data_IF_704675979500
#
_entry.id   IF_704675979500
#
_cell.length_a   1.000
_cell.length_b   1.000
_cell.length_c   1.000
_cell.angle_alpha   90.00
_cell.angle_beta   90.00
_cell.angle_gamma   90.00
#
_symmetry.space_group_name_H-M   'P 1'
#
loop_
_entity.id
_entity.type
_entity.pdbx_description
1 polymer ?
#
# COMPACT_ATOMS: atom_id res chain seq x y z
N UNK A 1 0.13 14.36 3.95
CA UNK A 1 0.89 14.01 2.67
C UNK A 1 1.07 14.83 1.61
N UNK A 2 2.19 15.51 1.18
CA UNK A 2 1.88 16.47 -0.33
C UNK A 2 1.83 15.52 -1.27
N UNK A 3 0.41 15.67 -2.23
CA UNK A 3 0.37 15.13 -3.55
C UNK A 3 -0.76 15.98 -4.18
N UNK A 4 -0.11 15.86 -5.21
CA UNK A 4 -0.48 16.85 -6.94
C UNK A 4 -0.85 18.13 -6.16
N UNK A 5 0.12 18.91 -5.77
CA UNK A 5 0.10 20.20 -5.27
C UNK A 5 -0.52 20.70 -4.04
N UNK A 6 -1.31 19.39 -3.30
CA UNK A 6 -1.69 20.34 -1.92
C UNK A 6 -1.12 19.21 -0.64
N UNK A 7 -2.14 19.27 0.56
CA UNK A 7 -1.62 18.27 1.19
C UNK A 7 -2.73 17.44 1.71
N UNK A 8 -2.57 16.48 2.36
CA UNK A 8 -3.94 15.69 2.91
C UNK A 8 -4.57 16.02 4.13
N UNK A 9 -5.77 16.11 4.32
CA UNK A 9 -6.09 16.74 5.41
C UNK A 9 -6.15 16.27 6.72
N UNK A 10 -5.88 14.63 6.43
CA UNK A 10 -5.88 13.77 7.79
C UNK A 10 -4.14 13.83 7.75
N UNK A 11 -3.55 14.28 9.28
CA UNK A 11 -2.37 13.81 9.31
C UNK A 11 -2.19 12.87 10.35
N UNK A 12 -0.80 12.89 10.81
CA UNK A 12 -0.54 11.27 11.29
C UNK A 12 -1.68 11.02 12.61
N UNK A 13 -1.86 12.29 13.76
CA UNK A 13 -2.64 12.21 14.58
C UNK A 13 -4.30 11.85 14.52
N UNK A 14 -4.69 13.07 13.65
CA UNK A 14 -6.12 12.67 12.95
C UNK A 14 -6.59 11.24 12.64
N UNK A 15 -5.41 10.53 11.53
CA UNK A 15 -6.00 9.56 11.12
C UNK A 15 -5.51 8.56 11.26
N UNK A 16 -4.46 8.63 12.39
CA UNK A 16 -4.54 7.66 13.84
C UNK A 16 -5.81 7.10 14.58
N UNK A 17 -6.29 8.46 14.81
CA UNK A 17 -7.08 8.57 15.63
C UNK A 17 -8.39 8.07 14.95
N UNK A 18 -9.04 8.26 14.27
CA UNK A 18 -9.72 7.48 13.29
C UNK A 18 -9.59 5.89 12.92
N UNK A 19 -8.31 5.76 12.56
CA UNK A 19 -8.02 4.21 12.35
C UNK A 19 -8.43 3.45 14.30
N UNK A 20 -8.41 4.02 15.10
CA UNK A 20 -8.55 3.49 16.07
C UNK A 20 -9.87 3.63 16.57
N UNK A 21 -10.54 4.31 16.13
CA UNK A 21 -11.87 4.17 16.40
C UNK A 21 -12.67 3.19 15.84
N UNK A 22 -11.95 3.37 13.90
CA UNK A 22 -12.06 2.02 13.21
C UNK A 22 -11.81 0.50 13.84
N UNK A 23 -10.91 0.72 14.90
CA UNK A 23 -10.43 -1.17 15.67
C UNK A 23 -9.16 -1.16 14.57
N UNK A 24 -8.72 -0.29 13.77
CA UNK A 24 -7.34 -0.50 13.31
C UNK A 24 -6.16 0.03 13.93
N UNK A 25 -5.48 -0.42 14.92
CA UNK A 25 -4.30 -0.98 15.98
C UNK A 25 -3.25 -0.64 15.03
N UNK A 26 -2.91 -0.56 14.00
CA UNK A 26 -1.65 -0.09 13.03
C UNK A 26 -1.88 0.25 11.61
N UNK A 27 -0.78 1.05 11.01
CA UNK A 27 -0.76 1.18 9.74
C UNK A 27 0.98 1.17 9.36
N UNK A 28 0.57 1.26 8.03
CA UNK A 28 2.47 1.22 7.28
C UNK A 28 1.90 2.39 6.38
N UNK A 29 2.57 3.45 6.30
CA UNK A 29 2.59 4.39 5.90
C UNK A 29 3.71 4.77 4.53
N UNK A 30 3.27 5.52 3.41
CA UNK A 30 4.18 5.27 1.77
C UNK A 30 5.21 6.57 2.35
N UNK A 31 6.74 6.24 2.89
CA UNK A 31 7.48 7.73 2.59
C UNK A 31 7.71 7.69 1.41
N UNK A 32 7.52 8.90 0.75
CA UNK A 32 7.59 10.11 -0.34
C UNK A 32 9.20 10.40 -0.29
N UNK A 33 10.17 10.07 -1.20
CA UNK A 33 11.60 10.48 -1.17
C UNK A 33 11.67 12.41 -1.41
N UNK A 34 12.16 12.61 -0.75
CA UNK A 34 12.42 14.32 -1.06
C UNK A 34 13.68 14.80 -1.51
N UNK A 35 13.23 15.14 -2.93
CA UNK A 35 14.43 15.44 -4.39
C UNK A 35 15.20 14.23 -4.64
N UNK A 36 14.18 12.90 -4.29
CA UNK A 36 14.52 11.79 -5.09
C UNK A 36 15.33 11.00 -3.56
N UNK A 37 15.86 11.78 -2.78
CA UNK A 37 17.00 11.25 -1.24
C UNK A 37 15.92 10.12 -0.64
N UNK A 38 16.09 8.82 -0.38
CA UNK A 38 15.12 8.23 0.04
C UNK A 38 15.84 8.39 2.13
N UNK A 39 16.92 8.63 2.46
CA UNK A 39 16.93 8.78 4.02
C UNK A 39 16.13 9.83 4.52
N UNK A 40 16.39 11.22 3.46
CA UNK A 40 15.67 12.30 3.63
C UNK A 40 14.18 12.41 3.87
N UNK A 41 13.76 11.58 3.08
CA UNK A 41 11.96 11.12 3.00
C UNK A 41 11.86 10.23 4.27
N UNK A 42 12.69 9.45 4.25
CA UNK A 42 12.58 8.70 5.76
C UNK A 42 12.45 9.86 7.05
N UNK A 43 13.63 10.78 7.25
CA UNK A 43 13.56 11.72 8.41
C UNK A 43 12.53 12.62 8.11
N UNK A 44 12.06 13.24 7.16
CA UNK A 44 11.11 13.84 6.89
C UNK A 44 9.65 13.14 7.84
N UNK A 45 9.23 11.87 7.26
CA UNK A 45 7.88 11.34 7.67
C UNK A 45 8.06 11.13 9.02
N UNK A 46 9.20 10.29 9.62
CA UNK A 46 9.47 10.46 11.37
C UNK A 46 9.23 11.89 12.25
N UNK A 47 9.68 12.79 11.15
CA UNK A 47 9.35 14.21 11.49
C UNK A 47 7.77 14.46 11.71
N UNK A 48 7.04 13.91 10.96
CA UNK A 48 5.48 13.56 10.16
C UNK A 48 4.81 12.92 11.87
N UNK A 49 5.75 12.02 12.37
CA UNK A 49 4.89 10.95 12.53
C UNK A 49 5.11 11.21 14.23
N UNK A 50 5.78 12.09 14.68
CA UNK A 50 6.30 12.61 16.12
C UNK A 50 4.80 12.78 16.63
N UNK A 51 3.79 13.12 15.87
CA UNK A 51 1.88 13.69 16.83
C UNK A 51 1.40 11.95 16.79
N UNK A 52 2.14 10.76 16.50
CA UNK A 52 1.41 9.32 16.45
C UNK A 52 1.08 9.28 17.70
N UNK A 53 -0.54 8.44 17.36
CA UNK A 53 -1.09 7.79 18.75
C UNK A 53 -1.12 6.17 18.19
N UNK A 54 -0.79 5.56 17.16
CA UNK A 54 -0.71 4.36 17.08
C UNK A 54 0.79 3.60 16.68
N UNK A 55 0.65 2.64 17.31
CA UNK A 55 2.08 2.01 16.38
C UNK A 55 2.01 1.69 15.10
N UNK A 56 3.42 2.42 14.06
CA UNK A 56 3.07 2.62 12.83
C UNK A 56 4.63 2.11 11.96
N UNK A 57 4.79 1.27 11.08
CA UNK A 57 5.83 0.98 9.93
C UNK A 57 5.59 1.93 9.11
N UNK A 58 6.83 1.52 8.11
CA UNK A 58 6.96 2.81 6.44
C UNK A 58 7.59 1.49 5.14
N UNK A 59 6.86 1.65 4.31
CA UNK A 59 6.99 1.37 2.82
C UNK A 59 7.72 3.04 2.33
N UNK A 60 9.06 2.49 1.48
CA UNK A 60 9.70 3.53 0.93
C UNK A 60 9.12 3.37 -0.45
N UNK A 61 8.60 4.42 -1.19
CA UNK A 61 8.58 5.14 -2.28
C UNK A 61 10.08 4.90 -3.35
N UNK A 62 9.91 4.52 -4.76
CA UNK A 62 11.01 4.65 -5.58
C UNK A 62 10.78 5.52 -6.11
N UNK A 63 11.04 6.49 -6.57
CA UNK A 63 10.53 8.02 -7.34
C UNK A 63 11.40 8.12 -8.67
N UNK A 64 12.62 7.50 -8.64
CA UNK A 64 13.73 7.32 -9.69
C UNK A 64 14.63 6.25 -9.24
N UNK A 65 15.54 5.94 -10.46
CA UNK A 65 16.82 4.91 -9.96
C UNK A 65 17.93 5.31 -10.68
N UNK A 66 18.83 4.94 -9.74
CA UNK A 66 20.69 5.22 -9.75
C UNK A 66 21.14 4.32 -8.81
N UNK A 67 22.66 4.56 -8.56
CA UNK A 67 23.61 3.76 -7.68
C UNK A 67 23.36 4.66 -6.66
N UNK A 68 22.41 5.50 -6.21
CA UNK A 68 22.71 6.51 -4.85
C UNK A 68 21.11 5.31 -4.09
N UNK A 69 20.10 6.02 -5.18
CA UNK A 69 18.59 5.07 -4.78
C UNK A 69 19.05 3.41 -3.95
N UNK A 70 19.98 2.87 -4.91
CA UNK A 70 19.86 1.46 -4.65
C UNK A 70 21.84 1.42 -3.68
N UNK A 71 22.06 1.97 -2.84
CA UNK A 71 22.80 2.15 -2.04
C UNK A 71 21.85 2.38 -0.55
N UNK A 72 20.89 3.69 -1.27
CA UNK A 72 20.09 3.80 -0.05
C UNK A 72 19.10 3.02 0.35
N UNK A 73 18.54 1.79 -0.49
CA UNK A 73 17.98 0.79 0.06
C UNK A 73 18.15 -0.21 0.65
N UNK A 74 19.66 0.05 0.90
CA UNK A 74 20.48 -0.98 1.30
C UNK A 74 20.83 0.22 2.90
N UNK A 75 20.35 0.98 2.79
CA UNK A 75 20.33 1.86 4.57
C UNK A 75 19.11 1.96 4.92
N UNK A 76 18.05 1.99 4.29
CA UNK A 76 16.92 1.67 4.90
C UNK A 76 16.01 0.22 5.09
N UNK A 77 16.98 -0.76 4.43
CA UNK A 77 16.61 -2.22 4.89
C UNK A 77 17.47 -2.43 6.61
N UNK A 78 18.86 -1.76 6.28
CA UNK A 78 19.72 -2.15 7.16
C UNK A 78 19.58 -1.61 8.59
N UNK A 79 19.53 -0.40 8.37
CA UNK A 79 19.29 0.67 9.33
C UNK A 79 18.51 1.47 10.10
N UNK A 80 16.94 1.07 8.89
CA UNK A 80 15.93 1.90 9.72
C UNK A 80 14.83 0.97 9.46
N UNK A 81 14.76 -0.19 9.26
CA UNK A 81 13.70 -1.47 9.34
C UNK A 81 12.80 -1.24 8.69
N UNK A 82 12.98 -0.65 7.24
CA UNK A 82 12.62 -1.30 6.23
C UNK A 82 12.62 -2.56 5.04
N UNK A 83 11.39 -3.36 5.01
CA UNK A 83 11.60 -4.45 4.31
C UNK A 83 10.85 -4.14 2.96
N UNK A 84 10.28 -2.83 2.80
CA UNK A 84 9.14 -2.71 1.06
C UNK A 84 9.30 -1.52 0.65
N UNK A 85 9.55 -1.77 -0.34
CA UNK A 85 9.86 -0.26 -1.68
C UNK A 85 8.11 -0.35 -2.82
N UNK A 86 7.71 0.80 -3.20
CA UNK A 86 6.85 1.16 -3.55
C UNK A 86 7.29 1.51 -4.67
N UNK A 87 6.72 1.07 -6.32
CA UNK A 87 6.85 1.48 -7.50
C UNK A 87 5.72 1.38 -8.12
N UNK A 88 5.97 3.06 -8.72
CA UNK A 88 4.61 3.23 -9.92
C UNK A 88 4.84 3.00 -11.34
N UNK A 89 4.66 2.53 -11.50
CA UNK A 89 3.96 2.43 -13.41
C UNK A 89 3.04 3.47 -13.78
N UNK A 90 2.58 4.10 -12.59
CA UNK A 90 1.84 5.18 -13.25
C UNK A 90 2.35 6.76 -12.93
N UNK A 91 1.50 8.06 -13.05
CA UNK A 91 2.05 9.34 -13.17
C UNK A 91 3.29 9.49 -13.25
N UNK A 92 3.30 9.31 -14.97
CA UNK A 92 4.42 9.82 -15.96
C UNK A 92 5.05 11.45 -15.62
N UNK A 93 6.05 11.63 -15.58
CA UNK A 93 6.66 12.83 -15.30
C UNK A 93 6.65 13.54 -13.79
N UNK A 94 6.23 12.54 -13.16
CA UNK A 94 6.34 12.21 -11.14
C UNK A 94 6.89 11.11 -11.04
N UNK A 95 5.94 10.41 -10.44
CA UNK A 95 6.32 9.36 -9.82
C UNK A 95 6.94 7.82 -10.59
N UNK A 96 6.40 7.87 -11.48
CA UNK A 96 6.88 6.29 -13.07
C UNK A 96 8.32 5.74 -13.21
N UNK A 97 8.27 4.67 -12.59
CA UNK A 97 9.32 3.98 -13.39
C UNK A 97 8.99 3.42 -14.36
N UNK A 98 10.15 3.28 -15.63
CA UNK A 98 9.99 2.25 -16.57
C UNK A 98 10.42 1.07 -16.21
N UNK A 99 9.77 -0.32 -17.36
CA UNK A 99 10.08 -1.44 -16.99
C UNK A 99 11.76 -1.56 -16.93
N UNK A 100 13.06 -0.99 -17.52
CA UNK A 100 14.01 -1.97 -17.10
C UNK A 100 14.46 -1.08 -15.99
N UNK A 101 14.45 -0.38 -15.05
CA UNK A 101 14.51 0.20 -13.94
C UNK A 101 13.81 -0.46 -12.98
N UNK A 102 12.51 -0.65 -13.22
CA UNK A 102 11.69 -1.65 -12.41
C UNK A 102 12.01 -3.17 -12.33
N UNK A 103 12.77 -3.41 -13.16
CA UNK A 103 13.48 -4.81 -12.94
C UNK A 103 14.62 -4.98 -12.07
N UNK A 104 15.68 -3.80 -12.34
CA UNK A 104 16.57 -3.66 -11.45
C UNK A 104 16.61 -3.08 -10.18
N UNK A 105 14.74 -2.22 -9.86
CA UNK A 105 14.35 -2.42 -8.40
C UNK A 105 14.06 -3.62 -7.89
N UNK A 106 13.67 -4.50 -8.20
CA UNK A 106 13.16 -5.87 -8.09
C UNK A 106 14.37 -7.00 -7.81
N UNK A 107 15.28 -6.99 -8.65
CA UNK A 107 16.69 -7.67 -8.28
C UNK A 107 17.41 -7.02 -6.88
N UNK A 108 17.22 -5.58 -6.94
CA UNK A 108 17.54 -4.92 -5.42
C UNK A 108 16.59 -5.25 -4.36
N UNK A 109 15.41 -5.51 -4.48
CA UNK A 109 14.49 -6.10 -3.49
C UNK A 109 14.92 -7.34 -3.08
N UNK A 110 14.69 -8.34 -3.87
CA UNK A 110 15.44 -9.96 -3.71
C UNK A 110 16.51 -9.88 -3.24
N UNK A 111 17.33 -9.19 -3.23
CA UNK A 111 18.92 -9.24 -2.89
C UNK A 111 19.36 -8.75 -1.34
N UNK A 112 18.28 -8.10 -0.56
CA UNK A 112 18.07 -7.63 0.37
C UNK A 112 16.92 -8.59 1.37
N UNK A 113 16.36 -9.07 0.54
CA UNK A 113 14.97 -9.69 1.15
C UNK A 113 13.99 -8.94 1.47
N UNK A 114 13.35 -7.88 0.28
CA UNK A 114 12.80 -6.48 0.89
C UNK A 114 11.69 -7.09 -0.65
N UNK A 115 9.82 -6.82 0.19
CA UNK A 115 9.08 -6.82 -0.62
C UNK A 115 9.19 -5.53 -1.64
N UNK A 116 8.91 -6.10 -3.22
CA UNK A 116 8.54 -4.68 -3.83
C UNK A 116 7.47 -4.95 -3.83
N UNK A 117 6.73 -3.75 -3.85
CA UNK A 117 5.09 -3.51 -4.51
C UNK A 117 5.02 -2.59 -5.36
N UNK A 118 3.63 -2.75 -6.35
CA UNK A 118 3.20 -1.57 -7.28
C UNK A 118 2.25 -1.36 -7.66
N UNK A 119 2.85 -0.21 -7.77
CA UNK A 119 1.03 0.46 -8.28
C UNK A 119 0.91 0.41 -10.17
N UNK A 120 -0.02 -1.14 -10.10
CA UNK A 120 0.76 -1.42 -11.45
C UNK A 120 -1.47 -0.74 -12.17
N UNK A 121 -1.14 0.06 -13.24
CA UNK A 121 -2.37 0.37 -13.99
C UNK A 121 -2.54 -0.48 -15.40
N UNK A 122 -1.27 -0.93 -15.90
CA UNK A 122 -1.62 -2.46 -17.30
C UNK A 122 -0.89 -3.20 -16.43
N UNK A 123 -1.52 -4.46 -16.76
CA UNK A 123 -2.26 -5.86 -15.50
C UNK A 123 -2.08 -6.97 -15.76
N UNK A 124 -0.60 -7.16 -16.60
CA UNK A 124 -0.56 -8.48 -17.89
C UNK A 124 0.32 -9.68 -16.70
N UNK A 125 0.75 -9.26 -15.31
CA UNK A 125 1.33 -10.20 -14.93
C UNK A 125 0.96 -11.07 -13.54
N UNK A 126 -0.50 -11.39 -13.88
CA UNK A 126 -0.80 -12.19 -12.50
C UNK A 126 -1.12 -13.97 -13.16
N UNK A 127 -1.21 -14.24 -14.73
CA UNK A 127 -0.90 -15.25 -15.11
C UNK A 127 0.07 -16.51 -15.10
N UNK A 128 1.21 -16.11 -14.38
CA UNK A 128 2.18 -17.10 -14.33
C UNK A 128 2.67 -18.12 -13.22
N UNK A 129 1.92 -17.82 -12.59
CA UNK A 129 2.30 -18.95 -11.13
C UNK A 129 3.30 -18.02 -10.65
N UNK A 130 3.22 -16.92 -10.85
CA UNK A 130 4.16 -16.35 -9.36
C UNK A 130 3.99 -15.80 -8.39
N UNK A 131 4.58 -15.83 -7.43
CA UNK A 131 4.55 -15.19 -5.82
C UNK A 131 3.85 -13.85 -5.99
N UNK A 132 2.65 -13.85 -5.82
CA UNK A 132 2.51 -12.40 -5.85
C UNK A 132 1.35 -12.16 -4.62
N UNK A 133 1.29 -11.09 -4.38
CA UNK A 133 0.38 -10.68 -2.95
C UNK A 133 -0.65 -9.79 -3.69
N UNK A 134 -2.18 -9.58 -3.21
CA UNK A 134 -3.18 -9.10 -4.12
C UNK A 134 -3.53 -8.22 -2.97
N UNK A 135 -3.51 -7.04 -2.33
CA UNK A 135 -4.15 -6.10 -1.75
C UNK A 135 -5.20 -4.92 -2.53
N UNK A 136 -6.38 -5.73 -2.37
CA UNK A 136 -7.77 -4.68 -2.40
C UNK A 136 -7.73 -3.66 -1.52
N UNK A 137 -8.55 -2.12 -2.11
CA UNK A 137 -8.64 -1.47 -0.90
C UNK A 137 -10.49 -1.16 -0.87
N UNK A 138 -10.69 -1.57 0.51
CA UNK A 138 -11.89 -1.77 0.96
C UNK A 138 -13.48 -0.71 -0.12
N UNK A 139 -12.31 0.33 -0.31
CA UNK A 139 -13.82 1.08 -1.76
C UNK A 139 -14.05 0.19 -2.65
N UNK A 140 -12.97 -0.49 -3.09
CA UNK A 140 -13.08 -1.00 -4.25
C UNK A 140 -14.11 -2.23 -3.92
N UNK A 141 -13.92 -2.73 -2.83
CA UNK A 141 -15.03 -4.28 -2.02
C UNK A 141 -16.37 -3.85 -1.77
N UNK A 142 -16.85 -2.11 -2.18
CA UNK A 142 -18.23 -2.18 -1.53
C UNK A 142 -18.46 -0.68 -2.92
N UNK A 143 -18.02 0.20 -3.27
CA UNK A 143 -18.26 1.32 -4.31
C UNK A 143 -18.22 0.59 -5.32
N UNK A 144 -19.41 0.77 -6.24
CA UNK A 144 -19.27 1.14 -7.98
C UNK A 144 -18.87 1.91 -7.96
N UNK A 145 -18.40 2.57 -9.55
CA UNK A 145 -18.47 4.07 -10.70
C UNK A 145 -19.55 4.66 -10.42
N UNK A 146 -20.71 4.26 -10.12
CA UNK A 146 -22.31 5.16 -9.96
C UNK A 146 -21.64 6.80 -9.40
N UNK A 147 -21.24 7.09 -8.46
CA UNK A 147 -21.30 8.27 -7.78
C UNK A 147 -20.17 9.18 -8.49
N UNK A 148 -19.31 8.62 -9.40
CA UNK A 148 -18.23 9.16 -10.02
C UNK A 148 -19.35 10.14 -11.05
N UNK A 149 -20.50 9.86 -11.38
CA UNK A 149 -21.41 10.15 -12.52
C UNK A 149 -22.82 11.08 -11.61
N UNK A 150 -22.12 11.04 -10.83
CA UNK A 150 -23.24 12.44 -9.98
C UNK A 150 -23.75 13.76 -10.49
N UNK A 151 -24.44 14.21 -11.09
CA UNK A 151 -24.30 15.08 -11.88
C UNK A 151 -23.69 16.67 -10.67
N UNK A 152 -23.87 16.48 -9.86
CA UNK A 152 -23.04 17.36 -8.56
C UNK A 152 -21.66 17.30 -8.86
N UNK A 153 -20.79 18.04 -9.12
CA UNK A 153 -19.18 18.05 -8.85
C UNK A 153 -18.53 18.01 -7.65
N UNK A 154 -19.35 18.41 -6.69
CA UNK A 154 -18.58 18.19 -5.30
C UNK A 154 -19.08 16.88 -4.69
N UNK A 155 -19.96 16.51 -5.37
CA UNK A 155 -20.30 14.82 -5.00
C UNK A 155 -19.48 13.95 -5.73
N UNK A 156 -19.35 14.17 -7.10
CA UNK A 156 -18.51 13.23 -8.03
C UNK A 156 -17.29 13.33 -7.83
N UNK A 157 -16.80 14.16 -7.21
CA UNK A 157 -15.29 14.57 -6.89
C UNK A 157 -14.87 13.66 -5.86
N UNK A 158 -15.51 13.41 -4.76
CA UNK A 158 -15.23 13.31 -3.64
C UNK A 158 -14.81 11.23 -3.87
N UNK A 159 -15.10 10.99 -5.08
CA UNK A 159 -15.12 9.49 -5.02
C UNK A 159 -13.46 9.25 -6.30
N UNK A 160 -12.92 10.01 -6.89
CA UNK A 160 -11.90 10.35 -7.36
C UNK A 160 -10.58 10.06 -7.01
N UNK A 161 -9.98 8.66 -7.08
CA UNK A 161 -8.95 7.66 -6.85
C UNK A 161 -8.45 7.33 -8.38
N UNK A 162 -6.95 6.58 -7.85
CA UNK A 162 -6.17 6.14 -8.60
C UNK A 162 -6.17 4.74 -8.06
N UNK A 163 -5.80 3.57 -8.93
CA UNK A 163 -7.03 3.58 -10.25
C UNK A 163 -8.25 3.74 -9.42
N UNK A 164 -9.43 3.84 -10.60
CA UNK A 164 -10.54 4.20 -9.91
C UNK A 164 -11.14 3.36 -9.66
N UNK A 165 -12.41 4.01 -9.10
CA UNK A 165 -13.52 2.83 -8.77
C UNK A 165 -13.78 2.18 -9.91
N UNK A 166 -14.54 1.01 -9.93
CA UNK A 166 -15.10 0.47 -11.47
C UNK A 166 -16.42 0.28 -10.76
N UNK A 167 -16.78 -0.06 -12.66
CA UNK A 167 -18.49 -0.70 -12.77
C UNK A 167 -18.88 -2.12 -11.74
N UNK A 168 -19.91 -1.80 -11.43
CA UNK A 168 -20.75 -2.81 -11.25
C UNK A 168 -20.63 -4.22 -11.69
N UNK A 169 -19.83 -5.41 -10.62
CA UNK A 169 -19.73 -6.35 -10.82
C UNK A 169 -18.53 -6.58 -10.45
N UNK A 170 -17.20 -5.74 -10.68
CA UNK A 170 -15.85 -5.95 -10.38
C UNK A 170 -15.98 -5.63 -8.77
N UNK A 171 -16.81 -5.19 -7.77
CA UNK A 171 -16.99 -5.64 -6.23
C UNK A 171 -17.24 -7.42 -5.99
N UNK A 172 -17.97 -8.01 -6.66
CA UNK A 172 -18.53 -9.08 -6.56
C UNK A 172 -16.58 -10.45 -6.64
N UNK A 173 -15.91 -9.70 -7.90
CA UNK A 173 -15.13 -10.67 -8.36
C UNK A 173 -13.66 -9.99 -7.39
N UNK A 174 -13.83 -8.66 -6.47
CA UNK A 174 -12.70 -9.13 -5.70
C UNK A 174 -12.81 -9.15 -4.27
N UNK A 175 -14.32 -9.16 -3.72
CA UNK A 175 -14.96 -10.35 -2.92
C UNK A 175 -14.64 -11.42 -3.00
N UNK A 176 -14.86 -12.32 -4.05
CA UNK A 176 -14.64 -13.84 -4.37
C UNK A 176 -13.19 -13.97 -4.36
N UNK A 177 -12.51 -13.34 -4.89
CA UNK A 177 -10.96 -12.94 -4.95
C UNK A 177 -10.09 -13.42 -3.53
N UNK A 178 -10.22 -12.04 -2.45
CA UNK A 178 -10.50 -12.58 -1.06
C UNK A 178 -11.27 -13.90 -0.37
N UNK A 179 -12.09 -14.20 -0.29
CA UNK A 179 -12.61 -15.35 -0.15
C UNK A 179 -12.23 -16.90 -0.67
N UNK A 180 -11.45 -16.59 -1.48
CA UNK A 180 -11.06 -18.05 -2.16
C UNK A 180 -9.52 -17.83 -2.02
N UNK A 181 -8.77 -16.50 -1.21
CA UNK A 181 -7.13 -16.12 -1.17
C UNK A 181 -6.72 -15.78 -2.24
N UNK A 182 -6.98 -15.91 -3.46
CA UNK A 182 -6.15 -15.00 -4.81
C UNK A 182 -6.01 -13.61 -4.38
N UNK A 183 -6.92 -12.87 -3.65
CA UNK A 183 -6.12 -11.75 -2.68
C UNK A 183 -6.18 -12.08 -1.14
N UNK A 184 -4.87 -11.29 -0.89
CA UNK A 184 -5.10 -11.64 0.62
C UNK A 184 -5.22 -10.92 1.99
N UNK A 185 -5.19 -9.41 1.27
CA UNK A 185 -5.35 -8.16 2.37
C UNK A 185 -6.17 -7.13 2.06
N UNK A 186 -6.76 -6.45 2.92
CA UNK A 186 -7.42 -5.42 2.59
C UNK A 186 -6.71 -4.22 3.22
N UNK A 187 -6.72 -3.27 2.14
CA UNK A 187 -5.81 -2.05 2.77
C UNK A 187 -7.03 -0.79 2.34
N UNK A 188 -6.53 0.49 2.68
CA UNK A 188 -7.62 1.58 2.61
C UNK A 188 -7.50 2.65 1.40
N UNK A 189 -5.97 2.29 1.31
CA UNK A 189 -5.38 4.04 0.11
C UNK A 189 -5.83 5.20 1.12
N UNK A 190 -6.06 5.52 2.31
CA UNK A 190 -6.50 6.10 2.75
C UNK A 190 -5.47 7.90 2.71
N UNK A 191 -6.03 8.71 1.80
CA UNK A 191 -5.55 10.00 1.19
C UNK A 191 -6.47 11.24 0.53
N UNK A 192 -7.12 11.56 2.02
CA UNK A 192 -8.04 12.33 1.95
C UNK A 192 -7.63 14.15 1.45
N UNK A 193 -8.43 14.28 0.92
CA UNK A 193 -8.90 15.99 0.90
C UNK A 193 -9.86 16.47 0.77
N UNK A 194 -10.80 17.86 0.87
CA UNK A 194 -11.71 18.06 1.58
C UNK A 194 -12.38 18.79 0.37
N UNK A 195 -13.52 19.47 0.12
CA UNK A 195 -14.40 19.79 -0.74
C UNK A 195 -13.67 21.07 -1.15
N UNK A 196 -12.62 21.80 -0.55
CA UNK A 196 -12.13 23.08 -1.57
C UNK A 196 -10.90 22.50 -2.33
N UNK A 197 -9.94 21.61 -1.57
CA UNK A 197 -9.16 21.18 -2.84
C UNK A 197 -9.10 20.54 -3.66
N UNK A 198 -10.47 19.78 -3.27
CA UNK A 198 -11.30 19.08 -4.60
C UNK A 198 -11.37 19.42 -5.97
N UNK A 199 -11.90 21.27 -5.61
CA UNK A 199 -12.63 22.23 -6.63
C UNK A 199 -11.49 22.45 -7.63
N UNK A 200 -9.85 22.05 -7.42
CA UNK A 200 -8.60 21.71 -8.05
C UNK A 200 -8.82 21.83 -9.49
N UNK A 201 -9.84 20.70 -9.73
CA UNK A 201 -9.90 20.12 -10.92
C UNK A 201 -11.33 20.38 -11.48
N UNK A 202 -11.83 21.33 -11.28
CA UNK A 202 -13.39 21.76 -11.67
C UNK A 202 -13.65 22.08 -12.90
N UNK A 203 -12.47 22.17 -13.90
CA UNK A 203 -12.20 22.11 -15.46
C UNK A 203 -11.67 21.10 -15.75
N UNK A 204 -10.93 20.69 -14.79
CA UNK A 204 -9.53 19.68 -15.63
C UNK A 204 -9.90 18.59 -14.34
N UNK A 205 -10.29 17.41 -14.64
CA UNK A 205 -10.60 16.28 -14.04
C UNK A 205 -8.57 15.42 -13.43
N UNK A 206 -7.87 15.77 -13.82
CA UNK A 206 -6.57 15.51 -13.62
C UNK A 206 -5.98 16.14 -12.45
N UNK A 207 -6.61 17.67 -12.32
CA UNK A 207 -5.93 18.42 -11.39
C UNK A 207 -6.98 17.76 -10.09
N UNK A 208 -7.88 17.28 -9.92
CA UNK A 208 -8.38 16.83 -8.86
C UNK A 208 -7.99 15.75 -8.05
N UNK A 209 -6.80 16.19 -6.83
CA UNK A 209 -6.49 15.41 -6.16
C UNK A 209 -7.03 14.14 -5.76
N UNK A 210 -6.34 13.06 -6.01
CA UNK A 210 -6.74 11.67 -6.28
C UNK A 210 -6.75 11.12 -4.90
N UNK A 211 -7.77 10.34 -4.37
CA UNK A 211 -7.86 10.08 -2.81
C UNK A 211 -9.44 10.62 -2.19
N UNK A 212 -9.43 9.15 -1.31
CA UNK A 212 -10.54 9.04 -0.39
C UNK A 212 -10.34 8.33 1.11
N UNK A 213 -11.67 8.81 1.75
CA UNK A 213 -11.26 7.85 3.52
C UNK A 213 -11.18 6.69 3.13
N UNK A 214 -11.10 6.03 4.45
CA UNK A 214 -12.07 4.40 4.34
C UNK A 214 -10.62 3.79 5.70
N UNK A 215 -9.95 4.73 6.60
CA UNK A 215 -8.94 4.22 7.34
C UNK A 215 -10.26 3.51 9.02
N UNK A 216 -11.12 4.35 9.28
CA UNK A 216 -12.07 4.03 10.31
C UNK A 216 -13.06 3.13 10.01
N UNK A 217 -13.61 2.98 8.83
CA UNK A 217 -14.78 2.55 8.34
C UNK A 217 -14.01 0.95 7.79
N UNK A 218 -12.82 1.32 7.19
CA UNK A 218 -12.27 -0.49 6.76
C UNK A 218 -12.69 -2.14 7.23
N UNK A 219 -12.86 -1.77 8.47
CA UNK A 219 -13.18 -2.67 9.42
C UNK A 219 -14.45 -2.89 9.74
N UNK A 220 -15.89 -1.96 9.57
CA UNK A 220 -16.58 -2.37 9.76
C UNK A 220 -17.41 -2.70 8.59
N UNK A 221 -16.74 -2.39 7.36
CA UNK A 221 -17.54 -2.70 6.16
C UNK A 221 -17.09 -3.77 5.61
N UNK A 222 -16.00 -4.31 5.81
CA UNK A 222 -15.73 -5.56 5.61
C UNK A 222 -16.46 -6.92 6.65
N UNK A 223 -16.70 -6.26 7.90
CA UNK A 223 -17.32 -7.19 8.39
C UNK A 223 -18.68 -7.40 7.86
N UNK A 224 -19.10 -6.44 7.56
CA UNK A 224 -20.59 -6.48 7.28
C UNK A 224 -20.87 -6.63 6.11
N UNK A 225 -19.43 -6.36 5.22
CA UNK A 225 -19.96 -6.84 3.44
C UNK A 225 -19.41 -8.73 3.73
N UNK A 226 -19.10 -8.73 4.41
CA UNK A 226 -17.97 -10.27 3.64
C UNK A 226 -18.20 -11.23 4.98
N UNK A 227 -18.18 -10.49 6.19
CA UNK A 227 -18.83 -11.85 7.28
C UNK A 227 -20.33 -11.83 7.14
N UNK A 228 -20.48 -10.61 7.90
CA UNK A 228 -22.25 -11.37 8.11
C UNK A 228 -23.26 -11.84 7.04
N UNK A 229 -22.57 -11.94 5.46
CA UNK A 229 -23.00 -12.49 4.23
C UNK A 229 -22.31 -14.14 4.17
N UNK A 230 -21.62 -14.40 4.81
CA UNK A 230 -20.80 -15.70 5.00
C UNK A 230 -19.75 -15.93 4.40
N UNK A 231 -18.79 -15.04 3.30
CA UNK A 231 -17.98 -15.05 2.41
C UNK A 231 -16.51 -15.23 2.93
N UNK A 232 -17.05 -14.87 4.56
CA UNK A 232 -15.28 -14.77 5.27
C UNK A 232 -15.83 -15.22 6.78
N UNK A 233 -14.85 -16.01 7.54
CA UNK A 233 -15.29 -16.85 8.73
C UNK A 233 -15.21 -15.85 9.53
N UNK A 234 -15.98 -15.32 10.90
CA UNK A 234 -15.57 -14.25 12.12
C UNK A 234 -14.38 -15.05 12.97
N UNK A 235 -13.97 -15.96 12.46
CA UNK A 235 -12.61 -16.31 13.40
C UNK A 235 -11.52 -15.52 12.47
N UNK A 236 -11.91 -14.91 11.10
CA UNK A 236 -10.76 -13.97 10.38
C UNK A 236 -10.86 -12.66 10.55
N UNK A 237 -12.24 -12.47 10.96
CA UNK A 237 -12.13 -10.72 11.09
C UNK A 237 -13.24 -10.31 12.44
N UNK A 238 -12.55 -9.86 13.34
CA UNK A 238 -13.56 -9.20 14.56
C UNK A 238 -14.98 -8.09 14.43
N UNK A 239 -15.72 -7.92 15.25
CA UNK A 239 -16.17 -7.15 15.51
C UNK A 239 -15.84 -5.69 16.57
N UNK A 240 -15.90 -4.84 16.63
CA UNK A 240 -15.06 -3.99 16.73
C UNK A 240 -16.54 -3.04 18.13
N UNK A 241 -15.84 -3.29 19.55
CA UNK A 241 -16.37 -2.73 20.63
C UNK A 241 -15.58 -1.84 21.50
N UNK A 242 -14.39 -2.03 21.93
CA UNK A 242 -13.22 -1.19 22.30
C UNK A 242 -12.02 -1.76 21.71
N UNK A 243 -11.42 -0.66 21.43
CA UNK A 243 -9.97 -1.16 20.90
C UNK A 243 -8.66 -0.57 21.97
N UNK A 244 -8.01 -1.52 22.11
CA UNK A 244 -6.75 -1.30 22.54
C UNK A 244 -5.54 -1.38 21.96
N UNK A 245 -4.78 -0.60 22.34
CA UNK A 245 -3.54 -0.40 21.59
C UNK A 245 -2.50 0.00 22.97
N UNK A 246 -1.12 -0.68 22.52
CA UNK A 246 -0.19 -0.40 23.67
C UNK A 246 -0.23 -0.72 25.03
N UNK A 247 -1.64 -1.80 25.15
CA UNK A 247 -2.05 -2.35 26.52
C UNK A 247 -2.65 -1.26 26.90
N UNK A 248 -3.31 -0.06 26.67
CA UNK A 248 -3.98 0.77 27.04
C UNK A 248 -5.83 0.74 26.12
N UNK A 249 -6.84 0.90 26.89
CA UNK A 249 -8.11 1.13 26.00
C UNK A 249 -8.19 2.73 25.21
N UNK A 250 -7.67 2.85 23.87
CA UNK A 250 -7.54 3.79 23.37
C UNK A 250 -8.94 4.48 22.48
N UNK A 251 -10.06 3.69 22.66
CA UNK A 251 -11.66 3.80 22.15
C UNK A 251 -11.98 3.17 23.46
N UNK A 252 -13.05 3.53 23.72
CA UNK A 252 -14.40 2.61 23.87
C UNK A 252 -15.58 3.92 24.46
N UNK A 253 -16.40 3.13 24.63
CA UNK A 253 -18.21 3.78 25.10
C UNK A 253 -18.40 4.86 23.67
N UNK A 254 -17.96 5.01 22.97
CA UNK A 254 -18.38 6.30 22.08
C UNK A 254 -17.01 7.34 21.50
N UNK A 255 -16.00 7.24 22.66
CA UNK A 255 -15.58 8.32 23.04
C UNK A 255 -13.93 8.00 22.75
N UNK A 256 -13.25 8.62 22.48
CA UNK A 256 -11.67 8.43 21.63
C UNK A 256 -10.67 8.55 23.50
N UNK A 257 -9.78 8.00 23.78
CA UNK A 257 -8.99 8.07 24.59
C UNK A 257 -7.47 7.93 24.26
N UNK A 258 -6.93 8.74 23.00
CA UNK A 258 -5.71 8.70 22.39
C UNK A 258 -4.44 9.57 22.93
N UNK A 259 -3.51 9.52 22.98
CA UNK A 259 -2.27 10.30 23.65
C UNK A 259 -1.47 10.56 22.60
N UNK A 260 -1.04 11.71 21.53
CA UNK A 260 -0.33 12.23 20.95
C UNK A 260 1.72 11.58 21.29
N UNK A 261 1.68 11.45 20.04
CA UNK A 261 3.52 10.83 20.30
C UNK A 261 3.54 9.39 21.42
N UNK A 262 2.40 8.18 21.49
CA UNK A 262 2.33 7.56 22.49
C UNK A 262 2.44 6.17 21.30
N UNK A 263 2.45 6.34 19.98
CA UNK A 263 2.44 5.62 18.68
C UNK A 263 3.99 4.97 18.70
N UNK A 264 4.18 4.07 18.34
CA UNK A 264 5.84 3.46 18.42
C UNK A 264 5.97 3.06 16.69
N UNK A 265 7.16 3.29 16.30
CA UNK A 265 7.82 2.93 15.24
C UNK A 265 8.08 1.50 15.19
N UNK A 266 7.91 0.72 14.36
CA UNK A 266 7.94 -0.96 13.94
C UNK A 266 8.76 -0.94 13.14
N UNK A 267 10.15 -1.17 13.45
CA UNK A 267 11.02 -2.15 12.69
C UNK A 267 10.50 -3.01 12.30
N UNK A 268 10.55 -3.57 10.86
CA UNK A 268 10.39 -4.70 9.41
C UNK A 268 11.42 -5.10 9.15
N UNK A 269 11.94 -6.22 9.53
CA UNK A 269 13.02 -6.96 9.09
C UNK A 269 13.23 -7.83 7.37
N UNK A 270 14.17 -7.73 7.00
CA UNK A 270 14.23 -8.45 6.00
C UNK A 270 13.89 -9.84 6.12
N UNK A 271 13.91 -10.34 4.71
CA UNK A 271 13.89 -12.06 4.79
C UNK A 271 12.55 -12.42 5.57
N UNK A 272 11.44 -11.73 5.43
CA UNK A 272 10.53 -12.18 6.24
C UNK A 272 9.86 -13.69 5.55
N UNK A 273 8.60 -14.21 5.76
CA UNK A 273 8.01 -15.45 5.27
C UNK A 273 7.77 -15.51 3.95
N UNK A 274 7.31 -14.58 3.22
CA UNK A 274 7.57 -14.47 1.58
C UNK A 274 8.57 -14.63 1.09
N UNK A 275 9.55 -15.18 2.03
CA UNK A 275 10.58 -14.91 0.90
C UNK A 275 11.32 -16.70 1.87
N UNK A 276 10.34 -17.69 2.32
CA UNK A 276 10.73 -18.78 2.65
C UNK A 276 10.85 -19.63 1.15
N UNK A 277 11.76 -20.39 1.32
CA UNK A 277 11.83 -21.42 0.16
C UNK A 277 11.78 -20.22 -1.55
N UNK A 278 11.93 -19.26 -1.69
CA UNK A 278 12.78 -18.79 -2.67
C UNK A 278 13.86 -19.14 -3.33
N UNK A 279 14.69 -19.18 -2.84
CA UNK A 279 15.85 -19.71 -2.90
C UNK A 279 15.81 -21.56 -3.95
N UNK A 280 15.53 -22.27 -3.00
CA UNK A 280 14.47 -23.33 -3.95
C UNK A 280 13.78 -23.46 -5.12
N UNK A 281 13.20 -22.75 -5.03
CA UNK A 281 12.32 -22.37 -6.39
C UNK A 281 13.75 -21.71 -7.64
N UNK A 282 14.56 -20.52 -7.11
CA UNK A 282 15.38 -20.11 -7.88
C UNK A 282 16.00 -21.23 -7.82
N UNK A 283 16.88 -22.65 -7.76
CA UNK A 283 17.82 -23.49 -7.91
C UNK A 283 16.89 -24.41 -8.51
N UNK A 284 15.63 -24.23 -8.63
CA UNK A 284 14.88 -25.06 -9.53
C UNK A 284 15.11 -24.62 -10.83
N UNK A 285 14.80 -22.86 -10.91
CA UNK A 285 14.95 -22.62 -12.20
C UNK A 285 16.23 -22.55 -13.06
N UNK A 286 17.47 -22.18 -12.26
CA UNK A 286 18.38 -22.26 -12.88
C UNK A 286 18.73 -23.57 -13.49
N UNK A 287 18.53 -24.63 -12.57
CA UNK A 287 18.80 -25.89 -12.93
C UNK A 287 17.93 -26.41 -14.65
N UNK A 288 16.84 -25.69 -14.79
CA UNK A 288 15.87 -26.04 -15.77
C UNK A 288 16.73 -24.99 -17.36
N UNK A 289 17.13 -24.30 -16.72
CA UNK A 289 17.94 -23.55 -17.71
C UNK A 289 18.87 -24.57 -18.27
N UNK A 290 18.90 -25.10 -19.63
CA UNK A 290 19.85 -25.96 -20.30
C UNK A 290 21.26 -25.80 -19.82
N UNK A 291 21.96 -26.84 -19.11
CA UNK A 291 22.87 -26.33 -19.19
C UNK A 291 24.14 -25.85 -19.98
N UNK A 292 25.17 -25.11 -20.22
CA UNK A 292 26.13 -25.17 -21.46
C UNK A 292 26.42 -26.09 -22.10
N UNK A 293 26.22 -26.52 -23.52
CA UNK A 293 26.67 -27.34 -24.82
C UNK A 293 28.12 -27.72 -24.07
N UNK A 294 28.49 -28.28 -23.68
CA UNK A 294 29.86 -28.84 -23.56
C UNK A 294 30.41 -29.03 -24.53
N UNK A 295 30.64 -28.39 -25.51
CA UNK A 295 31.48 -29.16 -26.84
C UNK A 295 32.34 -29.41 -26.76
N UNK A 296 33.43 -30.28 -27.35
CA UNK A 296 34.62 -30.63 -26.92
C UNK A 296 35.71 -30.22 -28.27
N UNK A 297 36.51 -30.06 -27.83
CA UNK A 297 36.96 -29.48 -29.29
C UNK A 297 37.63 -30.01 -30.28
N UNK A 298 37.36 -30.65 -31.36
CA UNK A 298 37.40 -31.56 -32.35
C UNK A 298 39.31 -31.32 -32.18
N UNK A 299 39.89 -32.74 -32.30
CA UNK A 299 41.56 -32.76 -32.22
C UNK A 299 41.94 -32.60 -33.52
N UNK A 300 42.63 -31.54 -34.07
CA UNK A 300 42.96 -30.94 -35.35
C UNK A 300 44.45 -32.19 -35.81
#
# INVERSE_FOLDING_TARGET
MEFMGTETIDDYFSGQDAALAGGTTMHIDFVIPVNGSLPAGFEAYVEKAKSSCMDYGFHMAITKWDDVVSKDMEIMVKEKGINSFKFFMAYKGSLMINDELLLEGFKKCKSLGALAMVHAENGDAASSGQRVIGEPVVSGLILDDSSLWDPDFISAAKFVMSPPIRESGHVEALQQALSTGVLQLVGTSHCTFNSTQKVLGIDDFRKIPNGINGIEERMHLVWDTMVESGQISMTDYGKIEVTIAGGKIVWGNGFPNVVPGSGKYIEMPPHNYLFTGIDKADEKYISSLKAPVKRSKVAT
#
